data_IF_193316658926
#
_entry.id   IF_193316658926
#
_cell.length_a   1.000
_cell.length_b   1.000
_cell.length_c   1.000
_cell.angle_alpha   90.00
_cell.angle_beta   90.00
_cell.angle_gamma   90.00
#
_symmetry.space_group_name_H-M   'P 1'
#
loop_
_entity.id
_entity.type
_entity.pdbx_description
1 polymer ?
#
# COMPACT_ATOMS: atom_id res chain seq x y z
N UNK A 1 3.24 1.15 -22.73
CA UNK A 1 3.70 -0.12 -22.29
C UNK A 1 2.96 -0.04 -20.64
N UNK A 2 1.64 -0.29 -20.27
CA UNK A 2 0.76 -0.27 -18.80
C UNK A 2 0.32 -1.27 -18.71
N UNK A 3 0.90 -2.34 -18.34
CA UNK A 3 -0.80 -3.18 -17.80
C UNK A 3 -1.02 -2.85 -16.25
N UNK A 4 -2.02 -2.78 -16.39
CA UNK A 4 -3.35 -2.36 -15.24
C UNK A 4 -3.19 -3.85 -14.54
N UNK A 5 -2.32 -3.61 -13.47
CA UNK A 5 -2.37 -4.58 -12.32
C UNK A 5 -3.87 -4.49 -11.71
N UNK A 6 -4.16 -5.27 -11.96
CA UNK A 6 -5.60 -5.83 -11.03
C UNK A 6 -5.52 -6.51 -9.83
N UNK A 7 -4.65 -5.75 -8.67
CA UNK A 7 -4.60 -6.18 -7.53
C UNK A 7 -6.14 -6.15 -6.64
N UNK A 8 -7.18 -7.61 -6.72
CA UNK A 8 -7.79 -7.86 -6.47
C UNK A 8 -8.02 -8.09 -4.42
N UNK A 9 -7.01 -8.43 -4.11
CA UNK A 9 -6.47 -8.90 -2.85
C UNK A 9 -4.66 -8.47 -2.76
N UNK A 10 -5.07 -7.05 -2.05
CA UNK A 10 -3.58 -6.93 -1.52
C UNK A 10 -2.91 -7.50 -0.43
N UNK A 11 -1.69 -8.28 -0.45
CA UNK A 11 -1.27 -9.24 0.21
C UNK A 11 0.14 -8.51 1.13
N UNK A 12 0.92 -8.87 2.32
CA UNK A 12 1.07 -8.19 3.06
C UNK A 12 2.71 -8.12 2.03
N UNK A 13 3.12 -8.54 1.63
CA UNK A 13 4.26 -8.78 0.50
C UNK A 13 4.16 -7.92 -0.43
N UNK A 14 2.74 -7.29 -0.85
CA UNK A 14 2.94 -6.68 -2.09
C UNK A 14 3.73 -4.92 -1.69
N UNK A 15 3.89 -4.08 -2.58
CA UNK A 15 5.33 -3.58 -2.50
C UNK A 15 3.96 -2.07 -2.56
N UNK A 16 4.29 -0.64 -1.61
CA UNK A 16 3.91 -0.19 -1.56
C UNK A 16 3.37 0.59 -3.74
N UNK A 17 4.00 0.97 -3.80
CA UNK A 17 4.10 1.11 -5.45
C UNK A 17 2.75 -0.17 -6.04
N UNK A 18 2.63 -1.30 -6.10
CA UNK A 18 1.69 -1.44 -6.45
C UNK A 18 0.37 -1.69 -5.99
N UNK A 19 -0.06 -1.20 -4.39
CA UNK A 19 -0.95 -1.20 -4.25
C UNK A 19 -1.30 0.39 -4.27
N UNK A 20 -0.56 1.77 -4.61
CA UNK A 20 -1.32 3.05 -5.03
C UNK A 20 -1.40 3.03 -6.33
N UNK A 21 -0.54 1.86 -7.38
CA UNK A 21 -1.38 1.55 -8.55
C UNK A 21 -2.53 1.29 -8.75
N UNK A 22 -2.81 0.21 -8.12
CA UNK A 22 -3.97 -1.03 -8.00
C UNK A 22 -4.83 -0.02 -7.08
N UNK A 23 -5.13 0.19 -6.32
CA UNK A 23 -6.30 0.77 -5.43
C UNK A 23 -6.50 2.36 -5.32
N UNK A 24 -7.59 2.65 -5.59
CA UNK A 24 -8.25 3.84 -5.53
C UNK A 24 -8.03 4.54 -4.35
N UNK A 25 -7.76 5.57 -3.81
CA UNK A 25 -7.60 5.99 -2.57
C UNK A 25 -6.29 5.68 -1.44
N UNK A 26 -5.32 4.61 -1.93
CA UNK A 26 -4.46 3.80 -1.31
C UNK A 26 -3.72 4.71 -0.42
N UNK A 27 -3.38 6.02 -1.34
CA UNK A 27 -2.03 7.21 -0.42
C UNK A 27 -2.93 7.62 0.72
N UNK A 28 -4.60 8.13 0.73
CA UNK A 28 -4.73 8.25 1.47
C UNK A 28 -4.84 7.19 2.78
N UNK A 29 -5.37 6.06 2.79
CA UNK A 29 -5.39 5.08 3.84
C UNK A 29 -4.07 4.87 4.21
N UNK A 30 -3.09 4.96 3.37
CA UNK A 30 -1.48 5.04 3.62
C UNK A 30 -1.17 5.56 4.67
N UNK A 31 -1.51 6.52 4.38
CA UNK A 31 -1.19 7.96 5.45
C UNK A 31 -1.55 8.11 6.42
N UNK A 32 -3.23 7.97 6.91
CA UNK A 32 -3.80 7.46 7.92
C UNK A 32 -3.27 6.80 8.66
N UNK A 33 -2.65 5.66 8.21
CA UNK A 33 -1.89 4.35 9.35
C UNK A 33 -0.57 4.53 9.34
N UNK A 34 -0.48 5.76 9.40
CA UNK A 34 1.37 6.68 9.58
C UNK A 34 2.29 6.45 8.39
N UNK A 35 1.91 5.56 7.36
CA UNK A 35 2.86 5.49 6.13
C UNK A 35 3.37 6.57 5.45
N UNK A 36 2.89 7.41 5.51
CA UNK A 36 2.75 9.03 4.78
C UNK A 36 3.86 9.36 3.81
N UNK A 37 5.59 8.76 5.19
CA UNK A 37 6.90 9.06 4.71
C UNK A 37 7.04 8.20 3.42
N UNK A 38 6.65 7.04 3.45
CA UNK A 38 7.12 5.97 2.25
C UNK A 38 6.96 6.88 0.75
N UNK A 39 5.84 7.74 0.93
CA UNK A 39 6.15 8.83 -0.08
C UNK A 39 6.77 9.67 -0.78
N UNK A 40 7.42 10.06 0.43
CA UNK A 40 9.03 11.34 0.27
C UNK A 40 10.42 10.44 0.17
N UNK A 41 10.24 9.23 0.25
CA UNK A 41 11.62 7.99 1.00
C UNK A 41 12.24 7.94 -0.48
N UNK A 42 13.28 8.12 -1.18
CA UNK A 42 13.58 7.78 -2.39
C UNK A 42 13.72 5.79 -2.29
N UNK A 43 13.48 5.36 -1.10
CA UNK A 43 13.60 3.71 -1.04
C UNK A 43 11.72 3.35 -1.03
N UNK A 44 11.06 3.88 -0.16
CA UNK A 44 9.62 3.42 0.00
C UNK A 44 8.33 2.87 -1.49
N UNK A 45 9.21 3.37 -2.34
CA UNK A 45 8.27 2.28 -3.53
C UNK A 45 8.90 1.20 -3.96
N UNK A 46 9.64 0.84 -3.15
CA UNK A 46 10.20 -0.43 -2.96
C UNK A 46 9.69 -1.38 -1.93
N UNK A 47 9.20 -0.78 -0.96
CA UNK A 47 9.46 -1.65 0.44
C UNK A 47 8.27 -1.88 0.32
N UNK A 48 7.82 -2.93 1.00
CA UNK A 48 6.69 -4.13 1.07
C UNK A 48 6.01 -3.41 2.26
N UNK A 49 4.17 -3.82 2.43
CA UNK A 49 3.59 -2.99 3.32
C UNK A 49 3.89 -3.74 4.69
N UNK A 50 4.84 -5.10 4.44
CA UNK A 50 5.01 -5.99 6.14
C UNK A 50 5.90 -4.69 6.53
N UNK A 51 6.95 -4.48 5.83
CA UNK A 51 8.57 -3.68 6.24
C UNK A 51 8.32 -2.29 6.86
N UNK A 52 7.40 -1.76 5.58
CA UNK A 52 6.84 -0.20 6.29
C UNK A 52 6.34 -0.70 7.46
N UNK A 53 5.01 -1.70 7.79
CA UNK A 53 4.00 -1.82 9.37
C UNK A 53 5.23 -1.74 9.96
N UNK A 54 6.26 -3.41 10.38
CA UNK A 54 7.29 -3.02 11.16
C UNK A 54 8.23 -2.25 11.58
N UNK A 55 7.97 -1.55 10.77
CA UNK A 55 9.51 -0.51 10.96
C UNK A 55 8.74 0.78 11.78
N UNK A 56 7.58 0.95 11.71
CA UNK A 56 6.78 2.42 12.33
C UNK A 56 6.13 1.37 13.17
N UNK A 57 5.90 0.17 13.21
CA UNK A 57 4.59 -0.40 14.68
C UNK A 57 3.66 -0.67 14.31
N UNK A 58 2.96 -0.53 13.04
CA UNK A 58 1.73 -0.12 12.51
C UNK A 58 1.41 -1.74 12.62
N UNK A 59 0.12 -1.96 12.80
CA UNK A 59 -0.17 -3.24 12.38
C UNK A 59 -1.12 -3.55 11.02
N UNK A 60 -0.45 -4.95 9.93
CA UNK A 60 -0.38 -4.96 8.75
C UNK A 60 -1.65 -5.57 8.58
N UNK A 61 -2.47 -6.04 9.81
CA UNK A 61 -3.82 -6.51 9.69
C UNK A 61 -5.10 -5.87 9.14
N UNK A 62 -5.18 -4.48 9.95
CA UNK A 62 -6.21 -3.41 9.44
C UNK A 62 -6.02 -3.01 8.80
N UNK A 63 -4.42 -2.55 8.48
CA UNK A 63 -4.09 -1.96 7.20
C UNK A 63 -4.83 -2.66 5.55
N UNK A 64 -4.56 -3.79 5.55
CA UNK A 64 -4.43 -4.98 4.91
C UNK A 64 -6.49 -4.85 4.20
N UNK A 65 -6.37 -5.15 5.49
CA UNK A 65 -8.63 -5.16 5.37
C UNK A 65 -8.85 -3.72 5.05
N UNK A 66 -8.32 -2.40 5.21
CA UNK A 66 -8.33 -1.03 4.27
C UNK A 66 -8.17 -1.17 3.12
N UNK A 67 -7.25 -1.15 3.11
CA UNK A 67 -6.80 -1.36 1.51
C UNK A 67 -7.69 -2.36 0.83
N UNK A 68 -7.94 -3.41 0.82
CA UNK A 68 -8.48 -4.25 0.22
C UNK A 68 -10.21 -3.49 0.05
N UNK A 69 -10.51 -3.12 0.86
CA UNK A 69 -11.79 -2.65 1.20
C UNK A 69 -11.70 -1.48 0.58
N UNK A 70 -11.15 -0.75 -0.29
CA UNK A 70 -10.87 0.17 -1.59
C UNK A 70 -11.56 -0.06 -3.00
N UNK A 71 -11.91 0.28 -4.01
CA UNK A 71 -12.19 -0.10 -5.35
C UNK A 71 -10.86 -0.08 -6.11
N UNK A 72 -10.78 -0.96 -7.04
CA UNK A 72 -9.67 -1.58 -7.86
C UNK A 72 -9.61 0.28 -9.13
N UNK A 73 -8.47 0.29 -9.40
CA UNK A 73 -7.67 1.18 -10.28
C UNK A 73 -8.46 0.52 -11.66
N UNK A 74 -9.37 1.60 -11.96
CA UNK A 74 -9.66 0.93 -13.57
C UNK A 74 -8.94 0.67 -14.76
#
# INVERSE_FOLDING_TARGET
MSGKVRIMNISPEATIADVLAGKQGAAETLRRFGLDHCSDCSAGPLETLIDGCEAHGVDIQPLLDALNSLPDTA
#
